data_IF_626421210812
#
_entry.id   IF_626421210812
#
_cell.length_a   1.000
_cell.length_b   1.000
_cell.length_c   1.000
_cell.angle_alpha   90.00
_cell.angle_beta   90.00
_cell.angle_gamma   90.00
#
_symmetry.space_group_name_H-M   'P 1'
#
loop_
_entity.id
_entity.type
_entity.pdbx_description
1 polymer ?
#
# COMPACT_ATOMS: atom_id res chain seq x y z
N UNK A 1 -15.05 14.48 -10.39
CA UNK A 1 -14.22 13.77 -10.92
C UNK A 1 -13.61 12.91 -10.06
N UNK A 2 -13.22 11.70 -10.74
CA UNK A 2 -12.52 10.67 -9.97
C UNK A 2 -11.66 11.52 -9.51
N UNK A 3 -10.29 11.88 -8.56
CA UNK A 3 -9.17 12.11 -8.30
C UNK A 3 -8.39 11.30 -8.31
N UNK A 4 -7.39 11.82 -9.93
CA UNK A 4 -6.15 10.29 -9.72
C UNK A 4 -5.30 10.72 -8.13
N UNK A 5 -4.18 9.69 -8.15
CA UNK A 5 -3.23 8.85 -7.37
C UNK A 5 -2.32 10.05 -7.81
N UNK A 6 -2.44 11.07 -8.84
CA UNK A 6 -0.98 11.99 -9.25
C UNK A 6 -0.67 13.04 -8.39
N UNK A 7 -1.82 13.42 -7.55
CA UNK A 7 -2.00 14.87 -6.73
C UNK A 7 -1.04 14.48 -5.78
N UNK A 8 -0.07 15.19 -5.35
CA UNK A 8 1.03 15.73 -4.25
C UNK A 8 2.64 14.64 -4.91
N UNK A 9 2.41 14.49 -5.81
CA UNK A 9 3.47 13.63 -6.37
C UNK A 9 4.82 14.73 -6.57
N UNK A 10 5.86 14.70 -5.63
CA UNK A 10 7.14 15.12 -6.32
C UNK A 10 8.59 14.92 -7.07
N UNK A 11 7.84 13.52 -7.60
CA UNK A 11 8.72 12.87 -8.43
C UNK A 11 8.19 12.26 -9.49
N UNK A 12 8.62 12.93 -10.86
CA UNK A 12 8.20 12.11 -11.96
C UNK A 12 8.66 11.61 -13.15
N UNK A 13 8.20 10.10 -14.01
CA UNK A 13 9.28 9.53 -14.66
C UNK A 13 8.56 10.04 -16.11
N UNK A 14 9.90 10.26 -17.35
CA UNK A 14 9.68 10.20 -18.55
C UNK A 14 10.61 9.33 -18.91
N UNK A 15 9.54 8.93 -20.36
CA UNK A 15 10.77 8.59 -21.29
C UNK A 15 11.42 9.77 -21.96
N UNK A 16 12.92 9.48 -22.30
CA UNK A 16 14.00 10.08 -22.60
C UNK A 16 13.61 10.22 -24.31
N UNK A 17 12.74 9.57 -24.72
CA UNK A 17 12.42 9.85 -26.17
C UNK A 17 11.04 10.40 -26.37
N UNK A 18 10.25 10.49 -25.22
CA UNK A 18 8.74 10.75 -25.24
C UNK A 18 8.72 11.79 -23.80
N UNK A 19 8.74 12.63 -24.24
CA UNK A 19 8.48 13.68 -23.13
C UNK A 19 7.59 14.55 -22.50
N UNK A 20 6.21 14.17 -23.33
CA UNK A 20 5.08 15.02 -23.01
C UNK A 20 3.93 14.07 -21.95
N UNK A 21 3.81 12.99 -22.10
CA UNK A 21 3.56 12.38 -20.48
C UNK A 21 4.40 11.55 -19.47
N UNK A 22 3.90 11.60 -18.85
CA UNK A 22 4.97 10.81 -17.58
C UNK A 22 4.56 9.53 -17.60
N UNK A 23 5.31 9.14 -17.55
CA UNK A 23 5.21 7.42 -17.50
C UNK A 23 5.05 6.56 -15.79
N UNK A 24 5.26 7.51 -15.08
CA UNK A 24 4.78 7.38 -13.60
C UNK A 24 5.35 8.27 -12.93
N UNK A 25 5.31 8.72 -11.70
CA UNK A 25 5.75 9.69 -10.35
C UNK A 25 5.51 8.98 -9.12
N UNK A 26 6.01 9.34 -7.91
CA UNK A 26 5.55 9.27 -6.59
C UNK A 26 5.71 10.52 -5.80
N UNK A 27 5.13 10.53 -4.66
CA UNK A 27 5.11 11.36 -3.91
C UNK A 27 6.60 11.13 -2.53
N UNK A 28 7.53 11.90 -2.52
CA UNK A 28 8.92 11.96 -2.42
C UNK A 28 8.53 11.56 -0.70
N UNK A 29 8.67 10.66 0.20
CA UNK A 29 8.73 10.72 1.43
C UNK A 29 10.16 10.51 1.87
N UNK A 30 10.19 11.21 3.17
CA UNK A 30 11.94 11.23 3.97
C UNK A 30 12.55 9.85 3.86
N UNK A 31 11.78 8.65 3.65
CA UNK A 31 12.10 7.22 4.08
C UNK A 31 12.69 6.89 2.40
N UNK A 32 12.03 7.73 1.96
CA UNK A 32 12.74 6.85 -0.01
C UNK A 32 14.02 6.99 -0.28
N UNK A 33 14.53 5.72 -0.30
CA UNK A 33 15.97 6.30 -0.47
C UNK A 33 16.46 5.69 -2.20
N UNK A 34 17.44 5.85 -2.37
CA UNK A 34 18.23 5.74 -3.82
C UNK A 34 17.61 3.96 -3.75
N UNK A 35 17.86 3.02 -3.04
CA UNK A 35 17.75 1.89 -2.78
C UNK A 35 16.72 0.91 -3.18
N UNK A 36 15.54 1.66 -2.25
CA UNK A 36 14.05 1.94 -1.97
C UNK A 36 13.88 1.99 -3.23
N UNK A 37 14.02 3.38 -4.04
CA UNK A 37 13.35 3.74 -5.53
C UNK A 37 14.10 2.51 -6.46
N UNK A 38 15.14 1.86 -6.63
CA UNK A 38 16.20 1.06 -7.47
C UNK A 38 15.08 -0.07 -7.46
N UNK A 39 14.06 -0.68 -5.98
CA UNK A 39 13.62 -1.79 -6.29
C UNK A 39 12.32 -1.21 -6.84
N UNK A 40 11.55 0.07 -6.33
CA UNK A 40 10.28 0.58 -7.29
C UNK A 40 10.15 0.52 -8.61
N UNK A 41 11.77 0.90 -9.30
CA UNK A 41 11.78 0.82 -10.75
C UNK A 41 12.17 -0.50 -10.93
N UNK A 42 12.77 -1.56 -10.46
CA UNK A 42 12.55 -2.65 -10.76
C UNK A 42 11.29 -3.56 -11.17
N UNK A 43 10.55 -2.92 -10.29
CA UNK A 43 9.02 -3.08 -10.52
C UNK A 43 8.60 -2.80 -11.67
N UNK A 44 8.65 -1.51 -12.04
CA UNK A 44 7.99 -0.77 -12.99
C UNK A 44 8.78 -0.38 -14.17
N UNK A 45 10.62 -0.01 -14.05
CA UNK A 45 11.23 -0.13 -15.13
C UNK A 45 12.72 0.08 -14.76
N UNK A 46 13.89 -0.89 -15.20
CA UNK A 46 14.83 -1.32 -14.64
C UNK A 46 15.81 0.30 -14.23
N UNK A 47 16.91 0.05 -13.63
CA UNK A 47 18.09 1.29 -13.04
C UNK A 47 18.92 1.15 -12.36
N UNK A 48 20.11 2.03 -12.23
CA UNK A 48 20.67 1.76 -11.31
C UNK A 48 21.95 3.30 -11.40
N UNK A 49 22.46 3.97 -10.08
CA UNK A 49 22.90 4.99 -9.48
C UNK A 49 23.11 4.89 -8.14
N UNK A 50 24.05 6.21 -7.81
CA UNK A 50 24.49 5.97 -6.25
C UNK A 50 24.32 7.12 -5.02
N UNK A 51 23.38 7.55 -5.44
CA UNK A 51 22.87 9.22 -4.87
C UNK A 51 21.48 8.77 -3.93
N UNK A 52 21.06 9.59 -3.21
CA UNK A 52 19.57 9.72 -2.56
C UNK A 52 19.03 10.36 -3.41
N UNK A 53 17.46 9.81 -3.59
CA UNK A 53 16.62 10.56 -4.93
C UNK A 53 16.36 12.14 -4.44
N UNK A 54 15.82 12.71 -5.07
CA UNK A 54 15.88 14.88 -4.95
C UNK A 54 14.32 14.34 -5.06
N UNK A 55 13.52 15.65 -5.41
CA UNK A 55 12.44 15.78 -5.76
C UNK A 55 12.68 16.44 -7.49
N UNK A 56 12.08 16.47 -8.00
CA UNK A 56 12.11 16.33 -9.51
C UNK A 56 11.86 15.67 -10.59
N UNK A 57 12.13 16.39 -12.06
CA UNK A 57 11.83 15.36 -12.95
C UNK A 57 13.32 14.55 -13.64
N UNK A 58 12.85 12.98 -13.85
CA UNK A 58 13.95 12.29 -14.09
C UNK A 58 13.48 11.46 -15.57
N UNK A 59 14.56 11.47 -16.30
CA UNK A 59 14.33 10.77 -17.61
C UNK A 59 15.08 9.54 -17.57
N UNK A 60 14.61 8.29 -17.66
CA UNK A 60 14.87 7.18 -17.79
C UNK A 60 15.42 6.75 -19.36
N UNK A 61 16.74 6.31 -19.11
CA UNK A 61 17.09 6.19 -20.11
C UNK A 61 17.76 4.53 -19.91
N UNK A 62 17.43 3.58 -21.23
CA UNK A 62 18.34 2.36 -21.59
C UNK A 62 19.54 2.09 -21.61
N UNK A 63 20.48 1.64 -20.98
CA UNK A 63 21.65 1.44 -21.24
C UNK A 63 22.07 1.04 -22.01
N UNK A 64 21.10 0.28 -23.15
CA UNK A 64 21.44 -0.17 -24.44
C UNK A 64 21.24 0.58 -25.54
N UNK A 65 22.01 0.82 -26.87
CA UNK A 65 21.63 1.73 -27.84
C UNK A 65 20.35 1.69 -28.25
N UNK A 66 19.67 0.24 -28.31
CA UNK A 66 18.27 -0.09 -28.96
C UNK A 66 17.41 -0.66 -27.71
N UNK A 67 17.65 -0.71 -26.65
CA UNK A 67 16.91 -0.87 -25.49
C UNK A 67 16.00 -0.42 -25.24
N UNK A 68 14.61 -0.96 -25.21
CA UNK A 68 13.25 -0.47 -25.08
C UNK A 68 12.79 -0.72 -23.53
N UNK A 69 12.64 0.87 -23.42
CA UNK A 69 11.65 0.99 -22.05
C UNK A 69 10.07 0.82 -22.42
N UNK A 70 9.38 -0.35 -21.34
CA UNK A 70 7.98 -0.69 -21.74
C UNK A 70 7.48 -0.55 -20.10
N UNK A 71 6.53 0.28 -19.57
CA UNK A 71 5.53 -0.07 -19.16
C UNK A 71 4.93 -1.40 -18.71
N UNK A 72 5.31 -2.08 -17.25
CA UNK A 72 4.71 -3.34 -16.59
C UNK A 72 2.61 -3.20 -17.09
N UNK A 73 2.58 -4.23 -17.72
CA UNK A 73 1.20 -4.69 -18.24
C UNK A 73 0.61 -5.64 -16.74
N UNK A 74 1.53 -5.41 -15.67
CA UNK A 74 0.98 -6.47 -14.63
C UNK A 74 -0.17 -5.73 -14.34
N UNK A 75 -1.52 -6.62 -14.03
CA UNK A 75 -2.58 -6.01 -13.40
C UNK A 75 -2.20 -5.57 -11.76
N UNK A 76 -2.84 -4.14 -11.90
CA UNK A 76 -2.78 -4.20 -9.91
C UNK A 76 -4.34 -3.88 -9.45
N UNK A 77 -4.40 -5.19 -7.84
CA UNK A 77 -5.21 -5.12 -7.83
C UNK A 77 -6.12 -4.02 -7.45
N UNK A 78 -7.67 -3.96 -7.49
CA UNK A 78 -8.85 -2.52 -7.05
C UNK A 78 -8.91 -2.96 -5.57
N UNK A 79 -8.96 -2.81 -4.66
CA UNK A 79 -9.24 -2.73 -3.54
C UNK A 79 -10.67 -2.06 -2.90
N UNK A 80 -11.62 -2.79 -2.81
CA UNK A 80 -12.79 -1.83 -1.97
C UNK A 80 -12.62 -2.26 -0.60
N UNK A 81 -12.55 -1.29 0.33
CA UNK A 81 -12.49 -1.09 1.63
C UNK A 81 -14.12 -1.94 2.44
N UNK A 82 -14.64 -2.50 2.47
CA UNK A 82 -15.68 -3.14 3.08
C UNK A 82 -16.01 -3.09 4.73
N UNK A 83 -15.77 -1.82 4.92
CA UNK A 83 -16.19 -1.38 6.92
C UNK A 83 -17.56 -2.75 7.21
N UNK A 84 -18.28 -3.33 6.17
CA UNK A 84 -19.55 -4.45 6.87
C UNK A 84 -18.35 -5.59 7.07
N UNK A 85 -17.94 -5.99 7.50
CA UNK A 85 -18.20 -7.41 8.07
C UNK A 85 -17.59 -8.55 6.96
N UNK A 86 -16.69 -8.61 6.18
CA UNK A 86 -15.72 -9.38 5.96
C UNK A 86 -14.86 -9.94 7.43
N UNK A 87 -15.91 -11.70 7.53
CA UNK A 87 -15.58 -12.09 8.79
C UNK A 87 -14.09 -12.63 8.71
N UNK A 88 -13.04 -11.44 8.89
CA UNK A 88 -11.71 -12.42 9.67
C UNK A 88 -12.92 -13.48 10.77
N UNK A 89 -12.39 -14.70 10.74
CA UNK A 89 -13.08 -15.47 11.57
C UNK A 89 -12.36 -15.25 13.29
N UNK A 90 -13.44 -14.85 14.05
CA UNK A 90 -13.23 -14.63 15.72
C UNK A 90 -11.49 -15.31 16.22
N UNK A 91 -11.29 -16.30 15.17
CA UNK A 91 -9.91 -16.90 15.26
C UNK A 91 -8.96 -16.11 14.77
N UNK A 92 -9.10 -16.20 13.40
CA UNK A 92 -7.64 -15.13 12.94
C UNK A 92 -7.45 -13.69 13.39
N UNK A 93 -8.49 -12.85 14.21
CA UNK A 93 -8.23 -11.54 14.80
C UNK A 93 -7.87 -11.75 16.22
N UNK A 94 -8.12 -13.27 16.88
CA UNK A 94 -7.55 -13.47 18.35
C UNK A 94 -5.90 -13.85 18.01
N UNK A 95 -6.00 -14.29 16.96
CA UNK A 95 -4.00 -15.01 16.55
C UNK A 95 -3.23 -13.85 16.65
N UNK A 96 -3.82 -12.80 15.62
CA UNK A 96 -3.43 -11.72 15.25
C UNK A 96 -2.84 -10.78 16.72
N UNK A 97 -4.28 -10.59 17.13
CA UNK A 97 -3.88 -9.67 18.72
C UNK A 97 -2.70 -10.60 19.90
N UNK A 98 -3.02 -11.98 19.55
CA UNK A 98 -2.18 -12.77 20.78
C UNK A 98 -0.66 -12.57 20.37
N UNK A 99 -0.83 -12.61 19.00
CA UNK A 99 0.46 -12.52 18.15
C UNK A 99 1.42 -10.83 18.80
N UNK A 100 0.84 -10.07 18.57
CA UNK A 100 1.23 -8.60 18.48
C UNK A 100 1.17 -7.91 19.87
N UNK A 101 0.01 -8.24 20.78
CA UNK A 101 -0.34 -7.42 21.81
C UNK A 101 -0.25 -6.36 22.38
N UNK A 102 -0.64 -5.49 21.26
CA UNK A 102 -0.92 -4.18 21.59
C UNK A 102 -2.11 -3.41 21.72
N UNK A 103 -3.18 -4.05 22.66
CA UNK A 103 -4.03 -3.45 23.28
C UNK A 103 -3.82 -2.83 24.36
N UNK A 104 -4.16 -1.40 24.23
CA UNK A 104 -4.56 -0.43 25.09
C UNK A 104 -4.99 -0.61 26.49
N UNK A 105 -4.08 -1.10 27.58
CA UNK A 105 -5.06 -1.30 28.98
C UNK A 105 -5.64 -2.73 28.88
N UNK A 106 -5.65 -3.55 28.04
CA UNK A 106 -6.79 -4.63 27.48
C UNK A 106 -7.54 -4.17 27.08
N UNK A 107 -8.06 -2.73 25.83
CA UNK A 107 -9.25 -2.71 25.18
C UNK A 107 -8.47 -2.88 24.07
N UNK A 108 -9.30 -3.17 23.14
CA UNK A 108 -8.86 -3.53 21.35
C UNK A 108 -9.57 -2.49 20.58
N UNK A 109 -10.64 -1.93 20.83
CA UNK A 109 -11.52 -0.55 20.25
C UNK A 109 -10.21 0.34 19.78
N UNK A 110 -10.90 0.29 18.19
CA UNK A 110 -9.70 1.30 17.46
C UNK A 110 -8.48 0.54 16.87
N UNK A 111 -8.34 -0.79 17.04
CA UNK A 111 -7.51 -1.55 16.36
C UNK A 111 -7.88 -2.94 15.42
N UNK A 112 -7.48 -3.01 14.39
CA UNK A 112 -8.27 -3.95 13.67
C UNK A 112 -7.07 -5.28 13.29
N UNK A 113 -7.70 -6.35 13.00
CA UNK A 113 -6.36 -6.96 12.41
C UNK A 113 -6.62 -6.87 10.83
N UNK A 114 -6.00 -6.80 10.16
CA UNK A 114 -5.46 -6.18 8.55
C UNK A 114 -5.21 -7.64 7.71
N UNK A 115 -5.80 -7.69 6.96
CA UNK A 115 -4.91 -9.19 6.42
C UNK A 115 -4.08 -8.56 4.93
N UNK A 116 -2.93 -8.79 5.03
CA UNK A 116 -2.18 -8.45 3.67
C UNK A 116 -2.23 -8.81 2.35
N UNK A 117 -2.92 -10.00 2.27
CA UNK A 117 -3.64 -10.81 1.05
C UNK A 117 -5.33 -10.43 1.16
N UNK A 118 -5.48 -9.81 0.74
CA UNK A 118 -7.27 -9.88 1.07
C UNK A 118 -8.13 -10.89 0.70
N UNK A 119 -9.09 -10.43 1.52
CA UNK A 119 -10.14 -12.51 1.98
C UNK A 119 -10.85 -12.20 0.61
N UNK A 120 -10.76 -11.34 -0.44
CA UNK A 120 -11.76 -10.97 -0.89
C UNK A 120 -11.38 -11.43 -2.17
N UNK A 121 -9.64 -11.94 -2.33
CA UNK A 121 -9.32 -11.99 -3.45
C UNK A 121 -8.65 -13.58 -3.16
N UNK A 122 -8.82 -14.94 -2.22
CA UNK A 122 -9.27 -15.83 -2.21
C UNK A 122 -8.41 -16.79 -3.14
N UNK A 123 -9.21 -16.82 -4.43
CA UNK A 123 -9.00 -17.80 -5.54
C UNK A 123 -7.52 -17.02 -6.36
N UNK A 124 -7.13 -15.67 -6.35
CA UNK A 124 -5.88 -15.17 -6.65
C UNK A 124 -4.84 -15.42 -5.72
N UNK A 125 -5.03 -15.50 -4.59
CA UNK A 125 -3.93 -16.48 -3.59
C UNK A 125 -3.54 -17.57 -3.74
N UNK A 126 -4.64 -18.37 -3.92
CA UNK A 126 -4.15 -19.61 -4.32
C UNK A 126 -4.07 -20.21 -5.73
N UNK A 127 -4.33 -19.39 -6.63
CA UNK A 127 -3.86 -19.79 -8.29
C UNK A 127 -2.35 -19.10 -8.07
N UNK A 128 -1.94 -18.37 -7.27
CA UNK A 128 -0.52 -17.35 -7.84
C UNK A 128 0.20 -18.39 -6.55
N UNK A 129 -0.17 -19.13 -5.73
CA UNK A 129 0.50 -20.33 -5.14
C UNK A 129 1.07 -19.99 -3.68
N UNK A 130 0.50 -18.69 -3.28
CA UNK A 130 0.72 -17.52 -2.04
C UNK A 130 0.40 -18.93 -0.82
N UNK A 131 -0.59 -19.44 -0.85
CA UNK A 131 -0.74 -20.55 -0.04
C UNK A 131 0.48 -21.64 0.65
N UNK A 132 1.04 -21.47 -0.36
CA UNK A 132 2.27 -22.74 0.01
C UNK A 132 3.08 -22.00 1.26
N UNK A 133 3.25 -20.77 1.27
CA UNK A 133 4.43 -20.16 2.16
C UNK A 133 3.87 -19.95 3.44
N UNK A 134 2.32 -20.24 3.53
CA UNK A 134 1.55 -20.51 5.03
C UNK A 134 1.75 -21.73 5.56
N UNK A 135 2.34 -21.55 6.55
CA UNK A 135 3.28 -22.91 7.18
C UNK A 135 2.30 -23.23 8.71
N UNK A 136 1.55 -22.40 9.15
CA UNK A 136 0.45 -22.74 10.06
C UNK A 136 -0.58 -23.36 9.74
N UNK A 137 -0.95 -24.22 8.59
CA UNK A 137 -2.10 -24.23 7.89
C UNK A 137 -2.99 -25.77 8.98
N UNK A 138 -4.21 -25.36 8.85
CA UNK A 138 -4.79 -26.91 9.55
C UNK A 138 -5.55 -27.93 8.19
N UNK A 139 -4.99 -28.42 7.66
CA UNK A 139 -5.48 -29.91 7.38
C UNK A 139 -5.45 -29.11 5.45
N UNK A 140 -5.37 -30.02 4.82
CA UNK A 140 -5.38 -29.70 3.33
C UNK A 140 -6.51 -28.95 2.68
N UNK A 141 -7.90 -28.63 3.22
CA UNK A 141 -8.35 -27.56 3.08
C UNK A 141 -8.44 -26.20 3.66
N UNK A 142 -7.57 -25.94 4.11
CA UNK A 142 -6.97 -24.66 4.31
C UNK A 142 -6.45 -24.10 3.75
N UNK A 143 -6.48 -23.13 3.12
CA UNK A 143 -5.58 -22.29 2.12
C UNK A 143 -4.55 -21.50 3.00
N UNK A 144 -5.16 -21.33 4.40
CA UNK A 144 -3.97 -20.05 4.74
C UNK A 144 -4.47 -18.65 4.84
N UNK A 145 -5.66 -18.30 4.10
CA UNK A 145 -5.84 -16.62 4.05
C UNK A 145 -6.07 -16.31 5.06
N UNK A 146 -6.79 -17.24 6.05
CA UNK A 146 -7.01 -16.44 7.43
C UNK A 146 -6.29 -16.87 8.74
N UNK A 147 -4.65 -16.79 8.22
CA UNK A 147 -3.69 -17.56 9.53
C UNK A 147 -3.53 -15.83 9.51
N UNK A 148 -3.22 -16.03 11.05
CA UNK A 148 -2.25 -14.79 11.77
C UNK A 148 -0.83 -14.64 10.66
N UNK A 149 -0.33 -15.10 10.11
CA UNK A 149 0.57 -15.11 9.37
C UNK A 149 0.40 -14.10 7.74
N UNK A 150 -0.57 -13.93 7.92
CA UNK A 150 -1.48 -13.35 6.64
C UNK A 150 -1.55 -11.95 7.30
N UNK A 151 -1.52 -11.98 8.38
CA UNK A 151 -2.19 -10.73 9.23
C UNK A 151 -1.48 -9.57 9.88
N UNK A 152 -1.61 -7.97 9.97
CA UNK A 152 -0.88 -7.59 10.99
C UNK A 152 -2.08 -6.75 12.10
N UNK A 153 -2.15 -6.25 13.20
CA UNK A 153 -2.68 -5.50 13.99
C UNK A 153 -2.51 -4.09 14.06
N UNK A 154 -3.36 -3.05 13.42
CA UNK A 154 -3.46 -1.73 13.15
C UNK A 154 -4.18 -0.85 13.29
N UNK A 155 -4.64 0.82 13.34
CA UNK A 155 -5.51 1.47 13.51
C UNK A 155 -6.46 0.96 12.59
N UNK A 156 -7.43 1.21 13.38
CA UNK A 156 -8.73 1.31 11.91
C UNK A 156 -8.27 2.39 11.18
N UNK A 157 -7.97 3.08 11.30
CA UNK A 157 -7.67 4.67 10.29
C UNK A 157 -6.62 4.07 9.65
N UNK A 158 -5.45 3.62 9.63
CA UNK A 158 -4.24 3.05 9.07
C UNK A 158 -4.72 1.86 8.56
N UNK A 159 -5.56 1.15 8.78
CA UNK A 159 -5.98 0.04 7.76
C UNK A 159 -6.64 0.17 6.44
N UNK A 160 -7.28 1.30 6.64
CA UNK A 160 -7.63 1.89 5.24
C UNK A 160 -6.45 2.39 4.42
N UNK A 161 -5.42 3.29 5.15
CA UNK A 161 -4.60 3.19 4.23
C UNK A 161 -3.73 2.53 3.48
N UNK A 162 -3.84 1.45 4.57
CA UNK A 162 -2.93 0.10 3.96
C UNK A 162 -3.59 -0.60 2.69
N UNK A 163 -4.65 -0.28 2.83
CA UNK A 163 -5.92 -1.35 2.14
C UNK A 163 -5.44 -0.35 1.05
N UNK A 164 -5.96 0.88 0.94
CA UNK A 164 -5.69 1.40 -0.30
C UNK A 164 -4.37 1.90 -1.10
N UNK A 165 -3.62 0.83 -0.47
CA UNK A 165 -1.80 1.25 -0.91
C UNK A 165 -1.53 2.57 -0.39
N UNK A 166 -1.45 3.41 0.20
CA UNK A 166 -1.30 4.55 0.46
C UNK A 166 -0.17 4.52 1.16
N UNK A 167 0.47 3.08 1.89
CA UNK A 167 1.95 2.60 2.51
C UNK A 167 1.99 1.25 2.15
N UNK A 168 3.28 0.62 2.38
CA UNK A 168 3.26 -0.46 2.77
C UNK A 168 4.79 -0.55 3.27
N UNK A 169 5.64 -2.01 3.87
CA UNK A 169 6.27 -2.61 4.36
C UNK A 169 7.26 -3.33 3.40
N UNK A 170 8.56 -3.11 3.42
CA UNK A 170 9.59 -3.03 2.27
C UNK A 170 10.10 -4.44 3.41
N UNK A 171 9.51 -5.65 3.10
CA UNK A 171 10.84 -6.82 4.07
C UNK A 171 12.41 -6.97 3.85
N UNK A 172 12.63 -6.62 2.69
CA UNK A 172 14.02 -6.20 1.94
C UNK A 172 14.93 -5.11 2.57
N UNK A 173 14.25 -4.50 2.79
CA UNK A 173 14.70 -2.87 3.72
C UNK A 173 14.53 -2.90 5.03
N UNK A 174 15.15 -4.04 5.92
CA UNK A 174 14.85 -4.16 6.98
C UNK A 174 12.89 -3.95 8.21
N UNK A 175 12.32 -4.03 7.04
CA UNK A 175 10.76 -3.82 7.21
C UNK A 175 10.63 -2.55 7.36
N UNK A 176 11.08 -1.87 6.39
CA UNK A 176 10.99 -0.33 6.54
C UNK A 176 9.61 0.05 6.26
N UNK A 177 8.76 0.55 6.84
CA UNK A 177 7.64 1.49 6.34
C UNK A 177 7.58 2.03 5.29
N UNK A 178 7.03 2.09 4.15
CA UNK A 178 7.48 3.47 3.12
C UNK A 178 6.02 3.64 2.98
N UNK A 179 5.70 4.80 2.90
CA UNK A 179 4.49 6.01 2.54
C UNK A 179 4.80 6.30 1.29
N UNK A 180 3.56 6.24 0.04
CA UNK A 180 3.33 6.82 -1.54
C UNK A 180 2.83 7.97 -1.77
N UNK A 181 2.52 8.07 -0.71
CA UNK A 181 1.18 8.94 -0.55
C UNK A 181 1.69 10.22 0.58
N UNK A 182 0.97 11.14 1.28
CA UNK A 182 1.04 12.13 1.93
C UNK A 182 1.07 10.82 3.30
N UNK A 183 1.99 11.63 4.42
CA UNK A 183 2.04 10.72 5.48
C UNK A 183 1.38 11.14 6.85
N UNK A 184 0.27 11.41 6.74
CA UNK A 184 -0.87 12.02 8.06
C UNK A 184 -0.39 11.38 9.43
N UNK A 185 -0.38 10.32 9.42
CA UNK A 185 -0.11 9.66 10.65
C UNK A 185 1.61 8.85 11.05
N UNK A 186 2.79 9.93 10.01
CA UNK A 186 3.43 9.75 10.17
C UNK A 186 4.62 8.78 10.41
N UNK A 187 3.50 7.42 9.35
CA UNK A 187 4.59 6.21 8.90
C UNK A 187 5.95 6.09 8.74
N UNK A 188 5.92 6.66 7.82
CA UNK A 188 7.21 6.65 7.34
C UNK A 188 8.39 6.30 7.76
N UNK A 189 9.34 5.58 7.32
CA UNK A 189 10.47 5.30 7.38
C UNK A 189 10.85 4.26 8.99
N UNK A 190 9.59 4.57 8.93
CA UNK A 190 9.32 3.49 10.82
C UNK A 190 9.76 2.19 10.29
N UNK A 191 9.81 0.94 11.80
CA UNK A 191 10.12 -0.13 11.40
C UNK A 191 8.68 -0.94 11.81
N UNK A 192 8.62 -1.84 10.94
CA UNK A 192 7.22 -2.57 11.40
C UNK A 192 7.79 -3.38 13.23
N UNK A 193 6.97 -3.77 13.43
CA UNK A 193 7.11 -3.84 14.87
C UNK A 193 8.23 -5.50 15.08
N UNK A 194 8.89 -5.38 15.62
CA UNK A 194 10.08 -6.94 15.72
C UNK A 194 9.19 -7.91 15.92
N UNK A 195 8.05 -8.28 16.86
CA UNK A 195 7.19 -9.07 17.32
C UNK A 195 6.30 -9.65 15.85
N UNK A 196 5.99 -8.72 15.21
CA UNK A 196 5.13 -9.65 14.02
C UNK A 196 6.09 -10.21 13.11
N UNK A 197 7.82 -10.23 13.11
CA UNK A 197 8.76 -10.89 12.27
C UNK A 197 9.99 -11.52 12.63
N UNK A 198 9.41 -12.24 14.53
CA UNK A 198 10.01 -13.05 15.15
C UNK A 198 11.05 -14.17 14.15
N UNK A 199 11.98 -14.36 14.10
CA UNK A 199 13.07 -15.30 13.16
C UNK A 199 12.53 -16.97 14.16
N UNK A 200 11.80 -17.78 13.23
CA UNK A 200 11.52 -18.97 13.45
C UNK A 200 10.19 -18.90 14.15
N UNK A 201 9.17 -18.04 14.51
CA UNK A 201 8.02 -18.45 14.65
C UNK A 201 7.04 -18.67 14.10
N UNK A 202 6.50 -19.46 14.30
CA UNK A 202 4.98 -20.53 12.91
C UNK A 202 3.88 -19.16 13.34
N UNK A 203 4.04 -18.01 14.17
CA UNK A 203 2.80 -16.85 13.74
C UNK A 203 3.76 -15.70 12.91
N UNK A 204 4.90 -15.39 12.82
CA UNK A 204 5.31 -14.42 12.05
C UNK A 204 4.97 -14.46 10.68
N UNK A 205 4.26 -12.78 10.28
CA UNK A 205 4.05 -12.29 8.87
C UNK A 205 5.10 -13.14 8.21
N UNK A 206 4.35 -13.31 6.64
CA UNK A 206 5.56 -14.27 5.75
C UNK A 206 5.67 -12.98 4.67
N UNK A 207 7.05 -12.21 4.43
CA UNK A 207 7.86 -12.16 3.47
C UNK A 207 7.17 -11.97 2.61
N UNK A 208 6.90 -13.03 1.99
CA UNK A 208 6.40 -13.37 0.24
C UNK A 208 5.22 -12.47 0.16
N UNK A 209 4.14 -11.94 1.51
CA UNK A 209 3.05 -11.51 1.49
C UNK A 209 3.30 -9.92 1.49
N UNK A 210 4.16 -9.83 2.21
CA UNK A 210 4.52 -8.19 2.36
C UNK A 210 5.17 -7.71 1.13
N UNK A 211 6.22 -8.66 0.17
CA UNK A 211 6.76 -8.39 -0.83
C UNK A 211 5.29 -8.38 -1.97
N UNK A 212 4.69 -9.26 -1.80
CA UNK A 212 3.41 -8.90 -2.68
C UNK A 212 2.57 -7.31 -2.34
N UNK A 213 2.66 -7.15 -1.32
CA UNK A 213 1.82 -5.85 -0.97
C UNK A 213 2.09 -4.59 -1.62
N UNK A 214 3.67 -4.96 -1.57
CA UNK A 214 4.60 -3.75 -1.34
C UNK A 214 4.91 -3.41 -2.93
N UNK A 215 4.39 -4.74 -4.29
CA UNK A 215 4.67 -5.01 -5.35
C UNK A 215 3.31 -3.95 -5.87
N UNK A 216 2.07 -4.61 -5.23
CA UNK A 216 1.22 -4.12 -5.79
C UNK A 216 0.92 -2.48 -5.09
N UNK A 217 1.27 -2.18 -4.53
CA UNK A 217 1.55 -0.51 -4.01
C UNK A 217 2.46 0.19 -5.04
N UNK A 218 3.60 -0.39 -5.59
CA UNK A 218 4.16 0.04 -6.66
C UNK A 218 3.63 0.37 -7.67
N UNK A 219 3.32 -0.90 -8.34
CA UNK A 219 1.98 -1.10 -9.37
C UNK A 219 0.85 -0.17 -9.92
N UNK A 220 0.36 0.24 -8.15
CA UNK A 220 -0.38 1.62 -8.09
C UNK A 220 -0.15 2.73 -8.39
N UNK A 221 1.14 3.08 -8.50
CA UNK A 221 1.80 4.51 -9.15
C UNK A 221 2.32 4.42 -10.42
N UNK A 222 1.69 3.23 -11.32
CA UNK A 222 1.84 3.14 -13.05
C UNK A 222 0.82 4.43 -13.33
N UNK A 223 1.42 5.14 -14.22
CA UNK A 223 0.55 6.51 -14.95
C UNK A 223 0.19 7.39 -14.05
N UNK A 224 -0.95 7.77 -14.06
CA UNK A 224 -1.84 8.52 -12.91
C UNK A 224 -2.74 7.99 -11.90
N UNK A 225 -1.78 6.12 -11.34
CA UNK A 225 -2.25 5.31 -10.70
C UNK A 225 -4.08 5.19 -10.53
N UNK A 226 -4.16 3.75 -10.29
CA UNK A 226 -5.22 3.14 -10.04
C UNK A 226 -6.56 4.15 -9.41
N UNK A 227 -7.53 3.94 -9.79
CA UNK A 227 -8.60 5.48 -9.24
C UNK A 227 -8.81 4.43 -7.72
N UNK A 228 -8.56 5.70 -6.77
CA UNK A 228 -9.00 5.67 -5.24
C UNK A 228 -11.19 5.58 -5.60
N UNK A 229 -11.46 4.63 -4.74
CA UNK A 229 -12.72 4.56 -3.98
C UNK A 229 -13.01 5.23 -3.32
N UNK A 230 -13.94 6.65 -3.47
CA UNK A 230 -14.26 7.12 -2.68
C UNK A 230 -16.08 6.22 -2.02
N UNK A 231 -15.99 6.05 -0.83
CA UNK A 231 -17.06 5.53 -0.28
C UNK A 231 -17.96 6.55 0.17
N UNK A 232 -17.89 7.49 -0.08
CA UNK A 232 -18.73 9.27 0.04
C UNK A 232 -19.80 9.28 -0.76
N UNK A 233 -20.43 8.37 -1.40
CA UNK A 233 -21.24 8.19 -2.05
C UNK A 233 -22.87 9.34 -1.61
N UNK A 234 -22.95 10.61 -1.95
CA UNK A 234 -24.25 11.13 -1.51
C UNK A 234 -25.29 10.38 -1.57
N UNK A 235 -26.24 10.95 -0.63
CA UNK A 235 -27.76 9.52 0.36
C UNK A 235 -28.21 9.98 -1.44
N UNK A 236 -28.52 9.23 -1.84
CA UNK A 236 -29.32 8.54 -2.88
C UNK A 236 -28.85 8.23 -4.68
N UNK A 237 -27.69 8.08 -4.33
CA UNK A 237 -26.71 7.72 -5.92
C UNK A 237 -26.67 6.40 -5.80
N UNK A 238 -27.31 5.91 -7.15
CA UNK A 238 -26.77 4.13 -7.58
C UNK A 238 -25.63 4.45 -7.20
N UNK A 239 -25.03 3.27 -6.24
CA UNK A 239 -23.21 3.08 -5.68
C UNK A 239 -22.96 2.13 -6.77
N UNK A 240 -23.77 1.35 -8.02
CA UNK A 240 -23.46 0.48 -8.99
C UNK A 240 -23.45 1.07 -10.03
N UNK A 241 -23.93 2.25 -10.14
CA UNK A 241 -23.83 2.83 -11.53
C UNK A 241 -22.87 4.10 -11.48
N UNK A 242 -22.10 4.40 -10.76
CA UNK A 242 -21.00 5.03 -10.59
C UNK A 242 -19.72 3.90 -10.43
N UNK A 243 -19.50 3.01 -10.17
CA UNK A 243 -18.62 2.02 -10.08
C UNK A 243 -18.51 2.07 -11.95
N UNK A 244 -19.27 1.48 -12.45
CA UNK A 244 -19.32 1.08 -13.60
C UNK A 244 -19.55 2.16 -14.96
N UNK A 245 -19.34 3.95 -14.77
CA UNK A 245 -19.29 4.75 -15.46
C UNK A 245 -17.91 4.54 -15.94
N UNK A 246 -18.09 4.19 -17.37
CA UNK A 246 -16.98 4.78 -17.99
C UNK A 246 -16.35 6.33 -18.57
N UNK A 247 -15.35 6.01 -17.74
CA UNK A 247 -14.47 7.60 -17.55
C UNK A 247 -14.48 8.00 -18.23
N UNK A 248 -15.14 8.86 -19.17
CA UNK A 248 -15.00 9.89 -20.58
C UNK A 248 -14.12 11.51 -20.09
N UNK A 249 -13.14 11.42 -20.88
CA UNK A 249 -12.45 12.50 -20.31
C UNK A 249 -13.28 14.06 -20.77
N UNK A 250 -13.43 15.25 -19.80
CA UNK A 250 -13.79 16.10 -20.42
C UNK A 250 -12.84 16.98 -19.34
N UNK A 251 -12.14 17.83 -19.93
CA UNK A 251 -11.21 18.71 -19.49
C UNK A 251 -12.08 20.53 -19.65
N UNK A 252 -11.86 20.39 -18.29
CA UNK A 252 -12.42 21.84 -18.26
C UNK A 252 -12.42 22.81 -16.87
N UNK A 253 -11.52 23.79 -16.37
CA UNK A 253 -10.91 24.26 -15.12
C UNK A 253 -11.93 24.72 -14.84
N UNK A 254 -11.70 24.88 -13.11
CA UNK A 254 -12.13 26.05 -12.57
C UNK A 254 -11.46 26.43 -11.22
N UNK A 255 -10.26 26.71 -10.33
CA UNK A 255 -9.85 27.51 -8.90
C UNK A 255 -10.75 27.78 -8.22
N UNK A 256 -11.25 27.74 -6.73
CA UNK A 256 -10.91 28.69 -6.01
C UNK A 256 -11.25 27.75 -4.72
N UNK A 257 -10.15 28.72 -3.98
CA UNK A 257 -9.86 28.14 -2.66
C UNK A 257 -10.62 28.12 -1.25
N UNK A 258 -10.30 27.26 -0.15
CA UNK A 258 -10.23 27.95 1.12
C UNK A 258 -9.27 27.40 1.99
N UNK A 259 -8.28 27.69 2.80
CA UNK A 259 -7.25 27.41 3.50
C UNK A 259 -8.20 27.38 5.26
N UNK A 260 -7.95 26.48 5.82
CA UNK A 260 -8.25 26.09 6.96
C UNK A 260 -7.00 26.06 7.99
N UNK A 261 -6.59 26.91 8.58
CA UNK A 261 -5.96 26.52 9.98
C UNK A 261 -5.72 26.29 10.55
N UNK A 262 -5.47 24.96 11.32
CA UNK A 262 -5.68 23.95 11.96
C UNK A 262 -4.87 24.34 13.29
N UNK A 263 -4.55 25.05 14.20
CA UNK A 263 -3.77 25.27 15.46
C UNK A 263 -4.44 24.48 16.47
N UNK A 264 -3.53 23.69 16.96
CA UNK A 264 -3.11 23.13 17.93
C UNK A 264 -3.95 21.86 18.79
N UNK A 265 -3.51 20.69 18.34
CA UNK A 265 -3.48 19.34 18.53
C UNK A 265 -2.31 18.66 18.91
N UNK A 266 -0.85 19.20 19.50
CA UNK A 266 -0.21 18.91 20.31
C UNK A 266 -0.70 18.10 21.57
N UNK A 267 0.21 16.79 21.53
CA UNK A 267 -0.27 16.20 23.22
C UNK A 267 -1.45 14.95 22.92
N UNK A 268 -1.43 14.23 22.61
CA UNK A 268 -1.85 12.80 22.90
C UNK A 268 -1.98 11.87 21.79
N UNK A 269 -0.72 10.82 21.38
CA UNK A 269 -0.44 9.20 20.69
C UNK A 269 0.75 8.96 20.74
N UNK A 270 1.31 8.29 21.48
CA UNK A 270 2.70 7.54 21.81
C UNK A 270 2.56 6.23 21.87
N UNK A 271 1.81 5.45 21.46
CA UNK A 271 2.12 3.70 21.53
C UNK A 271 1.96 2.87 20.23
N UNK A 272 2.47 3.29 19.05
CA UNK A 272 2.36 2.46 17.55
C UNK A 272 3.14 1.02 18.12
N UNK A 273 2.13 0.20 17.73
CA UNK A 273 2.95 -1.32 16.86
C UNK A 273 4.07 -1.03 15.83
N UNK A 274 4.81 -0.19 16.23
CA UNK A 274 6.17 0.55 15.34
C UNK A 274 7.13 0.91 16.85
N UNK A 275 8.09 -0.05 16.47
CA UNK A 275 9.49 0.41 17.67
C UNK A 275 9.75 1.79 16.75
N UNK A 276 10.16 2.73 17.64
CA UNK A 276 11.12 3.70 17.62
C UNK A 276 12.36 3.18 16.82
#
# INVERSE_FOLDING_TARGET
>A
MADNRSGGRTVHFYDALYTEDALSGLVLNPSVTQKVFHFMLDILIVASGPDPLKPGHYDVRSNSPRGTISITDEPCITRVYSSKGTFGTDEFQSQVRDRDRKAYKGVWAGFEAAHIFPLSDLQLFEDSGFSQWITNREGEHDSGINSCQNGLLMLSSMHQDFYSFWFSINPDDNYKIVSFDDDPFEVDGRILDPVCVVPNDERSVRDELLRWHFRQTVLNMRGAGEPGFELDFPHGTDMMGEIFRPVSLNICALCEGVAVELDDVEHWIMQLAISK
#
